data_IF_168244144356
#
_entry.id   IF_168244144356
#
_cell.length_a   1.000
_cell.length_b   1.000
_cell.length_c   1.000
_cell.angle_alpha   90.00
_cell.angle_beta   90.00
_cell.angle_gamma   90.00
#
_symmetry.space_group_name_H-M   'P 1'
#
loop_
_entity.id
_entity.type
_entity.pdbx_description
1 polymer ?
#
# COMPACT_ATOMS: atom_id res chain seq x y z
N UNK A 1 -10.15 0.70 6.87
CA UNK A 1 -10.38 -0.32 5.85
C UNK A 1 -11.45 -0.56 5.47
N UNK A 2 -12.16 -0.44 4.45
CA UNK A 2 -13.02 -1.02 4.09
C UNK A 2 -13.45 -2.40 4.48
N UNK A 3 -14.24 -2.97 5.00
CA UNK A 3 -15.07 -4.10 5.06
C UNK A 3 -16.03 -4.64 4.42
N UNK A 4 -16.71 -3.47 3.36
CA UNK A 4 -17.47 -4.10 2.59
C UNK A 4 -16.61 -3.24 0.92
N UNK A 5 -16.68 -4.34 -0.38
CA UNK A 5 -16.09 -4.37 -1.40
C UNK A 5 -17.32 -3.35 -2.78
N UNK A 6 -18.03 -3.22 -1.80
CA UNK A 6 -19.00 -2.06 -3.21
C UNK A 6 -18.10 -0.68 -3.55
N UNK A 7 -18.27 -0.32 -4.58
CA UNK A 7 -17.53 0.67 -5.80
C UNK A 7 -17.26 2.03 -3.89
N UNK A 8 -18.50 2.36 -4.06
CA UNK A 8 -18.48 3.91 -3.67
C UNK A 8 -17.93 3.54 -1.86
N UNK A 9 -18.02 2.58 -1.35
CA UNK A 9 -17.24 2.08 0.10
C UNK A 9 -15.66 2.47 -0.02
N UNK A 10 -15.03 1.54 -1.42
CA UNK A 10 -13.62 1.59 -1.74
C UNK A 10 -12.85 2.69 -1.97
N UNK A 11 -14.09 3.41 -3.16
CA UNK A 11 -13.58 4.83 -3.31
C UNK A 11 -13.45 5.96 -2.25
N UNK A 12 -14.40 5.67 -1.57
CA UNK A 12 -14.09 6.54 -0.30
C UNK A 12 -12.70 6.49 0.48
N UNK A 13 -12.67 5.12 1.09
CA UNK A 13 -11.98 4.55 1.45
C UNK A 13 -10.28 5.25 0.95
N UNK A 14 -9.91 4.97 -0.49
CA UNK A 14 -9.07 4.76 -1.02
C UNK A 14 -9.04 6.74 -1.01
N UNK A 15 -9.83 7.42 -1.31
CA UNK A 15 -9.34 8.47 -1.59
C UNK A 15 -9.02 9.22 0.44
N UNK A 16 -9.59 8.81 1.17
CA UNK A 16 -9.09 9.14 2.93
C UNK A 16 -7.44 8.73 2.60
N UNK A 17 -7.07 7.40 2.52
CA UNK A 17 -5.90 7.11 2.65
C UNK A 17 -4.83 7.79 2.10
N UNK A 18 -4.99 8.06 0.08
CA UNK A 18 -4.85 8.98 -0.74
C UNK A 18 -4.50 10.01 0.38
N UNK A 19 -5.34 11.19 0.33
CA UNK A 19 -5.30 12.30 1.20
C UNK A 19 -4.55 12.21 2.65
N UNK A 20 -4.55 11.27 3.34
CA UNK A 20 -3.74 11.24 4.70
C UNK A 20 -1.91 11.12 4.37
N UNK A 21 -2.03 9.60 3.07
CA UNK A 21 -0.76 9.85 2.55
C UNK A 21 -0.34 11.52 2.10
N UNK A 22 -0.63 12.29 1.49
CA UNK A 22 -0.02 13.32 1.10
C UNK A 22 0.20 14.18 1.55
N UNK A 23 -0.82 14.13 2.66
CA UNK A 23 -0.19 14.69 3.73
C UNK A 23 1.20 14.68 4.72
N UNK A 24 1.79 13.28 5.40
CA UNK A 24 2.89 12.92 5.16
C UNK A 24 4.04 13.36 4.51
N UNK A 25 3.37 13.16 3.34
CA UNK A 25 4.54 13.53 2.57
C UNK A 25 4.72 15.29 2.64
N UNK A 26 3.99 15.76 2.44
CA UNK A 26 4.05 17.20 2.43
C UNK A 26 4.56 18.04 3.55
N UNK A 27 4.45 17.01 4.59
CA UNK A 27 5.26 17.61 5.93
C UNK A 27 6.34 17.02 5.99
N UNK A 28 7.13 16.36 5.21
CA UNK A 28 8.14 15.92 5.29
C UNK A 28 8.44 14.42 6.40
N UNK A 29 7.40 13.87 6.68
CA UNK A 29 7.29 12.84 7.32
C UNK A 29 7.83 11.67 6.65
N UNK A 30 7.41 11.59 5.25
CA UNK A 30 7.60 10.35 4.35
C UNK A 30 8.26 11.24 3.02
N UNK A 31 9.02 9.70 2.26
CA UNK A 31 9.68 10.89 1.31
C UNK A 31 8.45 10.64 -0.32
N UNK A 32 8.03 9.25 -0.01
CA UNK A 32 6.70 9.08 -0.76
C UNK A 32 6.25 7.83 -0.46
N UNK A 33 5.55 7.54 -1.08
CA UNK A 33 4.07 6.33 -0.57
C UNK A 33 4.07 5.32 -1.65
N UNK A 34 3.60 4.34 -1.54
CA UNK A 34 2.54 3.27 -2.61
C UNK A 34 1.57 3.00 -1.87
N UNK A 35 0.15 3.07 -3.14
CA UNK A 35 -0.70 3.17 -2.43
C UNK A 35 -1.08 1.71 -3.79
N UNK A 36 -2.10 0.86 -2.93
CA UNK A 36 -2.69 -0.48 -3.53
C UNK A 36 -3.82 -1.34 -2.92
N UNK A 37 -4.15 -2.08 -3.46
CA UNK A 37 -4.95 -3.19 -2.97
C UNK A 37 -4.73 -4.54 -4.01
N UNK A 38 -4.56 -5.17 -3.58
CA UNK A 38 -4.80 -7.08 -3.78
C UNK A 38 -6.23 -7.40 -4.24
N UNK A 39 -6.28 -7.66 -5.27
CA UNK A 39 -7.74 -8.48 -5.69
C UNK A 39 -8.38 -9.84 -6.00
N UNK A 40 -8.19 -10.74 -5.35
CA UNK A 40 -8.14 -12.36 -5.95
C UNK A 40 -6.94 -12.45 -5.75
N UNK A 41 -6.77 -13.85 -5.99
CA UNK A 41 -6.09 -15.03 -5.07
C UNK A 41 -5.16 -14.83 -5.95
N UNK A 42 -5.28 -14.69 -7.45
CA UNK A 42 -3.86 -14.18 -8.52
C UNK A 42 -3.26 -13.25 -8.52
N UNK A 43 -4.08 -12.57 -7.29
CA UNK A 43 -3.35 -11.27 -7.66
C UNK A 43 -2.47 -10.83 -6.01
N UNK A 44 -2.57 -11.93 -5.45
CA UNK A 44 -1.75 -12.00 -4.37
C UNK A 44 -2.50 -11.75 -2.69
N UNK A 45 -4.03 -11.62 -3.04
CA UNK A 45 -5.04 -11.18 -1.52
C UNK A 45 -4.46 -12.42 -0.69
N UNK A 46 -4.75 -11.89 0.13
CA UNK A 46 -4.29 -13.55 1.14
C UNK A 46 -5.30 -13.42 2.44
N UNK A 47 -6.02 -12.18 2.48
CA UNK A 47 -7.32 -11.51 3.28
C UNK A 47 -8.54 -11.35 2.34
N UNK A 48 -9.43 -11.98 3.10
CA UNK A 48 -10.63 -11.86 2.24
C UNK A 48 -11.53 -10.68 2.02
N UNK A 49 -11.02 -10.33 2.80
CA UNK A 49 -12.39 -8.60 2.79
C UNK A 49 -11.30 -7.73 2.47
N UNK A 50 -12.17 -6.76 1.84
CA UNK A 50 -10.87 -5.85 0.88
C UNK A 50 -10.40 -4.50 2.18
N UNK A 51 -8.90 -4.33 1.54
CA UNK A 51 -8.46 -3.65 2.38
C UNK A 51 -7.39 -2.30 1.47
N UNK A 52 -6.68 -1.61 2.00
CA UNK A 52 -5.73 -0.80 1.31
C UNK A 52 -4.78 -1.02 1.68
N UNK A 53 -3.77 -0.70 0.80
CA UNK A 53 -1.96 -1.31 1.72
C UNK A 53 -1.50 0.35 1.76
N UNK A 54 -1.23 1.21 2.48
CA UNK A 54 -0.36 2.74 2.66
C UNK A 54 0.94 1.99 3.16
N UNK A 55 2.12 2.43 1.94
CA UNK A 55 3.63 2.15 2.41
C UNK A 55 4.06 3.18 2.24
N UNK A 56 4.70 3.95 3.22
CA UNK A 56 5.59 4.66 3.32
C UNK A 56 7.14 4.72 2.88
N UNK A 57 7.31 5.10 1.73
CA UNK A 57 8.91 4.99 0.77
C UNK A 57 9.76 6.11 1.49
N UNK A 58 11.24 5.56 1.14
CA UNK A 58 12.04 6.48 1.80
C UNK A 58 12.96 5.87 0.58
N UNK A 59 14.37 7.04 0.28
CA UNK A 59 15.86 6.64 -0.45
C UNK A 59 16.84 5.31 0.32
N UNK A 60 16.25 4.59 -0.76
CA UNK A 60 17.35 3.16 -0.03
C UNK A 60 16.67 2.30 0.99
N UNK A 61 15.44 2.29 0.81
CA UNK A 61 14.56 1.39 1.60
C UNK A 61 14.49 0.38 1.02
N UNK A 62 14.79 -0.37 0.00
CA UNK A 62 15.42 -1.11 -0.85
C UNK A 62 16.60 -1.96 -0.72
N UNK A 63 16.36 -3.02 -0.43
CA UNK A 63 18.20 -3.42 -0.39
C UNK A 63 18.31 -3.52 -2.47
N UNK A 64 19.87 -3.08 -2.43
CA UNK A 64 20.43 -3.06 -3.77
C UNK A 64 19.83 -1.61 -4.35
N UNK A 65 20.39 -1.60 -5.73
CA UNK A 65 20.38 -0.37 -6.60
C UNK A 65 18.88 -0.07 -7.31
N UNK A 66 17.98 -1.07 -7.33
CA UNK A 66 16.77 -1.09 -7.57
C UNK A 66 15.54 -0.99 -7.04
N UNK A 67 14.74 0.37 -7.07
CA UNK A 67 13.74 1.00 -6.51
C UNK A 67 12.67 -0.19 -6.97
N UNK A 68 11.64 -0.55 -6.12
CA UNK A 68 10.77 -1.64 -6.19
C UNK A 68 9.65 -0.67 -5.94
N UNK A 69 8.16 -1.46 -6.33
CA UNK A 69 7.00 -1.39 -6.25
C UNK A 69 6.80 -1.83 -5.11
N UNK A 70 5.26 -2.16 -5.00
CA UNK A 70 4.60 -2.51 -3.44
C UNK A 70 5.21 -3.66 -3.15
N UNK A 71 5.51 -4.70 -4.06
CA UNK A 71 6.17 -6.12 -3.30
C UNK A 71 7.75 -5.94 -3.44
N UNK A 72 7.93 -5.18 -3.68
CA UNK A 72 9.77 -4.93 -2.92
C UNK A 72 10.00 -3.93 -2.00
N UNK A 73 9.21 -3.59 -1.82
CA UNK A 73 9.36 -2.39 -0.95
C UNK A 73 10.13 -2.76 0.62
N UNK A 74 10.11 -3.66 1.24
CA UNK A 74 10.93 -4.57 2.17
C UNK A 74 11.51 -6.19 1.74
N UNK A 75 12.59 -6.11 1.17
CA UNK A 75 12.84 -6.82 0.39
C UNK A 75 12.96 -8.17 1.96
N UNK A 76 13.31 -7.75 3.09
CA UNK A 76 13.49 -8.83 4.06
C UNK A 76 11.83 -9.24 4.67
N UNK A 77 10.93 -9.18 4.19
CA UNK A 77 9.39 -9.22 4.01
C UNK A 77 9.02 -10.20 4.04
N UNK A 78 7.95 -10.96 4.40
CA UNK A 78 6.95 -11.70 3.76
C UNK A 78 6.06 -11.47 3.04
N UNK A 79 5.89 -11.24 1.79
CA UNK A 79 5.08 -10.64 0.93
C UNK A 79 3.91 -11.18 0.82
N UNK A 80 3.76 -12.75 1.11
CA UNK A 80 2.34 -13.65 1.07
C UNK A 80 1.96 -13.39 2.19
N UNK A 81 2.53 -13.18 3.23
CA UNK A 81 1.81 -12.49 4.14
C UNK A 81 1.25 -11.48 4.86
N UNK A 82 2.37 -10.54 4.31
CA UNK A 82 1.35 -8.57 4.51
C UNK A 82 0.48 -8.06 3.03
N UNK A 83 0.77 -8.71 2.15
CA UNK A 83 0.10 -8.56 0.78
C UNK A 83 -0.59 -9.52 -0.03
#
# INVERSE_FOLDING_TARGET
IPKKDDVETVQTAYGCAYGWAKERVGKGEWQGFNIGQNIGLCAGQTVMWPHIHVIPRFENDVRGKKVGGIRQCYPDGDHKEYY
#
